data_IF_370344067394
#
_entry.id   IF_370344067394
#
_cell.length_a   1.000
_cell.length_b   1.000
_cell.length_c   1.000
_cell.angle_alpha   90.00
_cell.angle_beta   90.00
_cell.angle_gamma   90.00
#
_symmetry.space_group_name_H-M   'P 1'
#
loop_
_entity.id
_entity.type
_entity.pdbx_description
1 polymer ?
#
# COMPACT_ATOMS: atom_id res chain seq x y z
N UNK A 1 -21.58 0.42 5.11
CA UNK A 1 -22.00 1.87 5.37
C UNK A 1 -20.93 2.54 3.64
N UNK A 2 -20.78 3.29 3.52
CA UNK A 2 -20.12 3.27 1.72
C UNK A 2 -18.76 4.12 2.45
N UNK A 3 -17.70 4.37 2.08
CA UNK A 3 -16.67 5.08 2.68
C UNK A 3 -15.56 5.34 1.41
N UNK A 4 -14.98 6.13 1.12
CA UNK A 4 -14.57 7.50 0.32
C UNK A 4 -12.91 8.10 0.99
N UNK A 5 -12.41 7.88 0.22
CA UNK A 5 -10.84 8.56 0.32
C UNK A 5 -11.03 9.90 -0.16
N UNK A 6 -10.68 10.67 1.04
CA UNK A 6 -10.66 12.39 -0.15
C UNK A 6 -9.37 13.08 0.39
N UNK A 7 -9.40 13.68 -0.48
CA UNK A 7 -7.73 14.97 -0.13
C UNK A 7 -8.09 16.28 0.42
N UNK A 8 -9.32 16.67 0.84
CA UNK A 8 -9.63 17.27 1.61
C UNK A 8 -9.72 17.41 2.91
N UNK A 9 -9.50 18.55 3.80
CA UNK A 9 -9.49 18.25 5.37
C UNK A 9 -10.74 18.33 5.40
N UNK A 10 -10.43 17.49 6.48
CA UNK A 10 -12.13 16.95 7.13
C UNK A 10 -12.11 17.74 8.29
N UNK A 11 -13.61 18.56 8.85
CA UNK A 11 -13.88 18.56 10.38
C UNK A 11 -15.60 19.07 10.18
N UNK A 12 -16.23 18.83 11.18
CA UNK A 12 -17.33 19.03 11.61
C UNK A 12 -18.08 20.58 10.69
N UNK A 13 -19.16 20.01 9.80
CA UNK A 13 -19.72 21.06 9.23
C UNK A 13 -19.37 21.54 7.88
N UNK A 14 -18.32 21.38 7.68
CA UNK A 14 -17.66 20.69 6.47
C UNK A 14 -17.88 20.39 5.52
N UNK A 15 -18.26 21.11 3.79
CA UNK A 15 -18.57 20.33 2.57
C UNK A 15 -17.37 19.80 1.95
N UNK A 16 -17.41 18.89 1.04
CA UNK A 16 -16.78 17.62 0.63
C UNK A 16 -17.57 17.44 -1.04
N UNK A 17 -16.58 18.06 -1.93
CA UNK A 17 -17.29 17.69 -3.55
C UNK A 17 -16.59 16.21 -3.40
N UNK A 18 -17.18 15.28 -4.38
CA UNK A 18 -17.16 14.35 -5.05
C UNK A 18 -16.32 14.36 -5.98
N UNK A 19 -14.75 13.61 -6.44
CA UNK A 19 -14.85 13.55 -7.74
C UNK A 19 -15.40 12.73 -8.88
N UNK A 20 -15.51 13.01 -9.94
CA UNK A 20 -16.14 12.47 -11.17
C UNK A 20 -16.00 11.18 -10.98
N UNK A 21 -15.46 10.17 -10.75
CA UNK A 21 -15.52 8.74 -10.27
C UNK A 21 -15.65 8.56 -9.45
N UNK A 22 -16.03 8.92 -8.12
CA UNK A 22 -16.54 8.85 -7.15
C UNK A 22 -18.34 9.40 -7.05
N UNK A 23 -18.89 9.84 -7.66
CA UNK A 23 -20.36 10.80 -8.04
C UNK A 23 -20.43 9.18 -9.24
N UNK A 24 -19.71 8.53 -10.47
CA UNK A 24 -20.39 7.89 -11.29
C UNK A 24 -20.65 6.46 -10.36
N UNK A 25 -19.54 6.45 -9.13
CA UNK A 25 -19.49 5.32 -8.45
C UNK A 25 -20.99 5.11 -7.70
N UNK A 26 -21.27 6.09 -6.71
CA UNK A 26 -22.34 6.42 -5.19
C UNK A 26 -23.42 6.65 -6.41
N UNK A 27 -23.57 7.31 -7.11
CA UNK A 27 -25.13 7.31 -7.95
C UNK A 27 -25.24 6.21 -8.84
N UNK A 28 -24.39 5.95 -9.68
CA UNK A 28 -24.85 4.99 -10.58
C UNK A 28 -24.29 3.55 -10.44
N UNK A 29 -23.64 3.04 -9.81
CA UNK A 29 -23.14 1.56 -8.71
C UNK A 29 -24.18 1.43 -7.62
N UNK A 30 -23.88 2.18 -6.74
CA UNK A 30 -24.75 1.66 -5.47
C UNK A 30 -25.73 2.62 -5.37
N UNK A 31 -26.16 3.07 -6.50
CA UNK A 31 -28.01 4.09 -6.63
C UNK A 31 -28.34 4.83 -4.90
N UNK A 32 -27.20 5.59 -4.76
CA UNK A 32 -27.69 6.44 -3.00
C UNK A 32 -28.00 8.20 -4.05
N UNK A 33 -28.76 8.21 -2.96
CA UNK A 33 -29.84 9.95 -3.01
C UNK A 33 -29.02 10.99 -1.97
N UNK A 34 -29.61 12.10 -2.47
CA UNK A 34 -30.18 12.62 -1.16
C UNK A 34 -29.90 12.66 -0.08
N UNK A 35 -29.33 12.47 1.38
CA UNK A 35 -29.78 12.40 2.59
C UNK A 35 -29.23 10.93 3.28
N UNK A 36 -28.20 10.18 1.87
CA UNK A 36 -27.98 8.89 2.53
C UNK A 36 -26.61 9.03 3.02
N UNK A 37 -25.64 8.56 4.02
CA UNK A 37 -24.49 8.76 5.00
C UNK A 37 -24.09 8.29 3.94
N UNK A 38 -22.46 8.94 4.42
CA UNK A 38 -21.01 8.43 3.85
C UNK A 38 -20.51 8.29 4.96
N UNK A 39 -19.17 7.61 4.98
CA UNK A 39 -17.86 7.70 5.66
C UNK A 39 -16.33 8.23 4.91
N UNK A 40 -16.11 9.13 5.12
CA UNK A 40 -14.71 10.00 5.04
C UNK A 40 -13.50 10.18 5.50
N UNK A 41 -12.67 9.71 4.94
CA UNK A 41 -11.30 9.76 5.26
C UNK A 41 -10.26 10.15 4.38
N UNK A 42 -8.99 10.61 5.16
CA UNK A 42 -7.80 11.44 4.30
C UNK A 42 -6.55 10.73 4.92
N UNK A 43 -6.22 10.02 5.69
CA UNK A 43 -5.29 10.04 6.45
C UNK A 43 -4.81 10.96 7.35
N UNK A 44 -5.11 11.93 7.94
CA UNK A 44 -4.96 13.05 8.40
C UNK A 44 -5.99 13.39 9.93
N UNK A 45 -7.01 13.31 9.42
CA UNK A 45 -8.03 13.96 10.49
C UNK A 45 -9.02 13.01 10.74
N UNK A 46 -8.49 11.53 10.36
CA UNK A 46 -8.94 10.53 11.11
C UNK A 46 -10.44 9.97 10.05
N UNK A 47 -11.57 9.87 10.50
CA UNK A 47 -12.89 8.79 9.83
C UNK A 47 -14.35 9.99 10.14
N UNK A 48 -15.05 10.62 9.51
CA UNK A 48 -16.04 11.37 9.48
C UNK A 48 -17.40 10.93 8.78
N UNK A 49 -18.20 10.82 9.41
CA UNK A 49 -19.15 10.38 9.26
C UNK A 49 -19.73 12.17 8.39
N UNK A 50 -20.82 11.54 7.23
CA UNK A 50 -21.56 13.25 6.28
C UNK A 50 -22.72 12.54 5.78
N UNK A 51 -23.20 13.61 5.31
CA UNK A 51 -24.37 13.08 4.59
C UNK A 51 -24.79 13.83 3.45
N UNK A 52 -25.38 13.11 2.50
CA UNK A 52 -24.92 14.23 0.79
C UNK A 52 -25.72 14.68 1.05
N UNK A 53 -25.92 16.34 0.91
CA UNK A 53 -26.53 17.55 0.75
C UNK A 53 -26.73 17.64 -0.72
N UNK A 54 -25.67 17.58 -1.69
CA UNK A 54 -26.12 17.57 -3.40
C UNK A 54 -25.59 16.00 -3.42
N UNK A 55 -26.53 14.94 -4.21
CA UNK A 55 -26.47 14.21 -5.50
C UNK A 55 -26.89 14.02 -6.56
N UNK A 56 -26.24 14.34 -7.64
CA UNK A 56 -26.34 13.98 -9.07
C UNK A 56 -25.90 13.11 -9.75
N UNK A 57 -26.41 13.15 -11.54
CA UNK A 57 -25.82 12.44 -11.96
C UNK A 57 -24.34 13.28 -12.40
N UNK A 58 -24.24 14.27 -12.01
CA UNK A 58 -22.55 15.21 -12.68
C UNK A 58 -22.45 15.59 -11.35
N UNK A 59 -22.91 15.81 -10.44
CA UNK A 59 -22.39 16.44 -8.82
C UNK A 59 -22.45 15.74 -7.65
N UNK A 60 -21.64 15.45 -6.63
CA UNK A 60 -21.61 14.91 -5.36
C UNK A 60 -21.39 16.40 -4.38
N UNK A 61 -21.55 16.28 -3.22
CA UNK A 61 -21.44 16.81 -2.12
C UNK A 61 -21.85 16.42 -1.06
N UNK A 62 -20.85 16.46 0.40
CA UNK A 62 -21.52 15.65 1.45
C UNK A 62 -21.07 16.66 2.37
N UNK A 63 -21.59 16.89 3.19
CA UNK A 63 -21.44 17.86 4.13
C UNK A 63 -21.50 16.49 5.97
N UNK A 64 -20.58 17.35 6.56
CA UNK A 64 -19.68 16.21 7.79
C UNK A 64 -19.92 16.68 8.53
N UNK A 65 -20.73 15.62 9.63
CA UNK A 65 -21.45 15.74 10.87
C UNK A 65 -20.39 15.90 12.22
N UNK A 66 -19.85 14.51 12.16
CA UNK A 66 -18.98 13.96 13.51
C UNK A 66 -17.78 13.28 12.72
N UNK A 67 -16.72 13.17 13.80
CA UNK A 67 -15.55 12.41 14.11
C UNK A 67 -16.28 11.16 14.25
N UNK A 68 -15.96 9.55 13.41
CA UNK A 68 -16.74 8.45 13.71
C UNK A 68 -15.23 7.63 14.44
N UNK A 69 -13.99 7.66 13.82
CA UNK A 69 -12.93 7.50 14.35
C UNK A 69 -11.66 8.90 14.56
N UNK A 70 -11.21 8.79 15.53
CA UNK A 70 -9.60 9.57 15.33
C UNK A 70 -8.26 9.10 14.57
N UNK A 71 -7.99 9.99 13.49
CA UNK A 71 -6.37 9.31 13.16
C UNK A 71 -5.68 8.96 14.34
N UNK A 72 -4.98 7.74 13.62
CA UNK A 72 -3.99 6.86 14.82
C UNK A 72 -2.59 7.00 13.93
N UNK A 73 -1.20 6.25 14.60
CA UNK A 73 -0.41 6.92 14.31
C UNK A 73 -0.23 5.61 12.93
N UNK A 74 0.21 5.81 11.88
CA UNK A 74 0.36 5.31 10.60
C UNK A 74 2.17 4.07 10.78
N UNK A 75 1.22 3.20 11.27
CA UNK A 75 2.42 1.96 11.48
C UNK A 75 2.16 1.18 10.10
N UNK A 76 3.38 0.51 10.02
CA UNK A 76 3.34 -0.74 8.80
C UNK A 76 4.75 -0.49 8.50
N UNK A 77 5.03 -1.59 7.58
CA UNK A 77 6.11 -2.32 6.88
C UNK A 77 6.22 -1.33 5.74
N UNK A 78 7.59 -1.01 5.32
CA UNK A 78 8.04 -0.50 3.91
C UNK A 78 7.94 -1.91 2.58
N UNK A 79 7.52 -1.98 1.61
CA UNK A 79 7.67 -2.54 0.82
C UNK A 79 8.19 -2.32 -0.58
N UNK A 80 9.07 -2.73 -0.83
CA UNK A 80 10.15 -2.45 -1.78
C UNK A 80 10.23 -3.75 -3.00
N UNK A 81 9.43 -3.60 -4.38
CA UNK A 81 9.30 -4.84 -4.86
C UNK A 81 9.43 -4.54 -6.06
N UNK A 82 10.30 -5.62 -6.97
CA UNK A 82 10.53 -5.49 -8.56
C UNK A 82 9.36 -5.41 -9.27
N UNK A 83 8.88 -4.62 -9.72
CA UNK A 83 8.20 -4.23 -11.00
C UNK A 83 7.84 -5.82 -11.72
N UNK A 84 6.61 -6.28 -11.69
CA UNK A 84 6.18 -7.78 -12.39
C UNK A 84 5.00 -7.62 -13.00
N UNK A 85 4.58 -9.08 -13.90
CA UNK A 85 3.28 -8.33 -14.87
C UNK A 85 2.41 -7.39 -13.97
N UNK A 86 2.05 -6.89 -15.07
CA UNK A 86 1.12 -5.96 -14.46
C UNK A 86 -0.23 -6.72 -13.07
N UNK A 87 -1.08 -7.45 -13.68
CA UNK A 87 -1.80 -7.91 -13.05
C UNK A 87 -1.90 -8.63 -11.53
N UNK A 88 -0.50 -9.69 -11.78
CA UNK A 88 0.14 -9.86 -10.10
C UNK A 88 0.75 -8.42 -9.47
N UNK A 89 0.84 -7.35 -9.94
CA UNK A 89 1.64 -6.27 -9.12
C UNK A 89 0.14 -5.51 -8.91
N UNK A 90 -0.81 -5.46 -9.69
CA UNK A 90 -1.95 -5.05 -9.16
C UNK A 90 -2.75 -5.40 -8.04
N UNK A 91 -2.29 -6.74 -7.78
CA UNK A 91 -2.82 -7.85 -6.72
C UNK A 91 -1.70 -7.65 -5.78
N UNK A 92 -0.41 -7.63 -5.59
CA UNK A 92 0.38 -6.84 -4.75
C UNK A 92 -0.35 -5.66 -4.04
N UNK A 93 -0.41 -4.76 -4.72
CA UNK A 93 -0.69 -3.50 -4.28
C UNK A 93 -1.98 -3.44 -3.35
N UNK A 94 -2.86 -4.10 -4.20
CA UNK A 94 -4.24 -4.35 -3.39
C UNK A 94 -3.91 -5.20 -1.47
N UNK A 95 -3.19 -6.03 -2.10
CA UNK A 95 -3.07 -6.56 -0.54
C UNK A 95 -1.87 -6.17 0.41
N UNK A 96 -1.17 -5.92 -0.25
CA UNK A 96 0.16 -5.07 0.87
C UNK A 96 -1.21 -3.78 1.40
N UNK A 97 -2.00 -3.23 0.51
CA UNK A 97 -2.25 -2.16 1.21
C UNK A 97 -3.70 -2.82 2.42
N UNK A 98 -4.28 -4.05 2.69
CA UNK A 98 -5.09 -4.70 3.09
C UNK A 98 -4.16 -5.01 4.92
N UNK A 99 -2.88 -5.45 4.43
CA UNK A 99 -2.01 -6.11 5.41
C UNK A 99 -1.42 -4.69 6.10
N UNK A 100 -1.53 -3.77 5.81
CA UNK A 100 -1.06 -2.64 6.69
C UNK A 100 -0.21 -1.91 6.21
N UNK A 101 0.51 -2.01 4.97
CA UNK A 101 1.62 -1.52 4.53
C UNK A 101 1.58 0.09 4.46
N UNK A 102 2.60 1.27 5.07
CA UNK A 102 2.53 2.53 5.24
C UNK A 102 3.58 3.10 3.55
N UNK A 103 3.98 2.11 2.79
CA UNK A 103 4.68 2.54 1.39
C UNK A 103 5.20 1.73 0.71
N UNK A 104 5.16 1.77 -0.44
CA UNK A 104 5.43 0.77 -1.51
C UNK A 104 6.40 1.24 -2.59
N UNK A 105 7.41 0.63 -2.91
CA UNK A 105 8.65 1.26 -3.25
C UNK A 105 8.98 0.38 -4.66
N UNK A 106 8.18 0.54 -5.83
CA UNK A 106 8.46 -0.19 -6.99
C UNK A 106 9.61 -0.04 -7.59
N UNK A 107 10.48 -1.28 -7.80
CA UNK A 107 11.92 -1.44 -7.87
C UNK A 107 12.09 -1.90 -9.58
N UNK A 108 13.18 -1.11 -10.49
CA UNK A 108 13.77 -1.75 -11.11
C UNK A 108 15.22 -2.43 -10.94
N UNK A 109 14.96 -4.23 -11.30
CA UNK A 109 16.08 -4.42 -11.26
C UNK A 109 16.76 -5.02 -12.22
N UNK A 110 17.83 -5.83 -12.74
CA UNK A 110 18.86 -6.28 -13.71
C UNK A 110 17.37 -7.57 -14.36
N UNK A 111 16.66 -8.04 -13.61
CA UNK A 111 15.80 -9.11 -14.13
C UNK A 111 14.32 -8.64 -14.56
N UNK A 112 14.19 -7.16 -13.98
CA UNK A 112 13.30 -7.17 -14.04
C UNK A 112 12.76 -6.92 -15.96
N UNK A 113 11.18 -6.96 -16.12
CA UNK A 113 10.95 -7.39 -17.49
C UNK A 113 10.19 -5.88 -17.64
N UNK A 114 9.40 -5.45 -16.66
CA UNK A 114 8.60 -4.68 -16.73
C UNK A 114 8.63 -3.17 -16.37
N UNK A 115 9.08 -2.54 -17.38
CA UNK A 115 9.99 -1.00 -16.94
C UNK A 115 8.86 0.33 -16.40
N UNK A 116 8.18 -0.05 -16.30
CA UNK A 116 7.19 1.20 -16.61
C UNK A 116 5.96 0.49 -15.83
N UNK A 117 5.00 1.84 -14.59
CA UNK A 117 4.50 1.79 -14.00
C UNK A 117 3.19 2.79 -14.25
N UNK A 118 2.23 2.47 -14.60
CA UNK A 118 1.18 3.48 -14.47
C UNK A 118 0.91 3.75 -12.48
N UNK A 119 0.88 5.33 -12.40
CA UNK A 119 0.89 5.46 -11.25
C UNK A 119 -0.62 6.05 -10.67
N UNK A 120 -1.13 6.48 -11.57
CA UNK A 120 -2.40 7.15 -11.36
C UNK A 120 -3.15 5.92 -10.74
N UNK A 121 -2.98 4.81 -12.10
CA UNK A 121 -4.14 3.65 -11.80
C UNK A 121 -3.54 2.75 -10.41
N UNK A 122 -1.92 3.06 -10.32
CA UNK A 122 -1.37 2.23 -8.89
C UNK A 122 -1.95 2.80 -7.64
N UNK A 123 -2.46 3.97 -7.41
CA UNK A 123 -2.95 5.24 -6.43
C UNK A 123 -4.26 4.80 -6.55
N UNK A 124 -5.41 4.60 -7.34
CA UNK A 124 -6.78 4.13 -7.05
C UNK A 124 -6.92 2.94 -6.99
N UNK A 125 -5.79 1.61 -7.52
CA UNK A 125 -5.76 0.41 -6.33
C UNK A 125 -5.58 0.51 -5.13
N UNK A 126 -4.70 1.19 -4.59
CA UNK A 126 -4.30 1.26 -2.89
C UNK A 126 -5.51 2.23 -2.39
N UNK A 127 -6.05 3.28 -3.18
CA UNK A 127 -7.18 3.97 -2.39
C UNK A 127 -8.69 2.97 -1.97
N UNK A 128 -8.89 1.85 -3.47
CA UNK A 128 -9.93 1.34 -3.00
C UNK A 128 -9.53 0.09 -2.61
N UNK A 129 -8.67 -0.30 -2.36
CA UNK A 129 -8.06 -1.21 -0.99
C UNK A 129 -7.99 -0.58 0.41
N UNK A 130 -7.77 0.48 0.48
CA UNK A 130 -8.03 0.91 1.80
C UNK A 130 -9.70 1.61 2.24
N UNK A 131 -10.13 1.93 1.11
CA UNK A 131 -11.73 2.18 1.64
C UNK A 131 -12.52 0.69 1.81
N UNK A 132 -12.02 -0.34 1.04
CA UNK A 132 -12.61 -1.83 1.45
C UNK A 132 -11.94 -2.64 2.66
N UNK A 133 -11.35 -2.29 3.14
CA UNK A 133 -10.46 -2.59 4.81
C UNK A 133 -10.43 -2.06 5.72
N UNK A 134 -11.04 -0.88 5.14
CA UNK A 134 -11.57 0.14 6.69
C UNK A 134 -10.29 0.73 7.35
N UNK A 135 -9.08 0.76 6.62
CA UNK A 135 -8.22 1.93 7.14
C UNK A 135 -8.65 3.27 7.09
N UNK A 136 -7.16 3.98 7.87
CA UNK A 136 -7.33 5.71 7.87
C UNK A 136 -6.66 6.26 7.37
N UNK A 137 -6.05 5.34 6.60
CA UNK A 137 -4.79 6.23 5.72
C UNK A 137 -4.51 5.42 4.52
N UNK A 138 -3.82 6.14 3.57
CA UNK A 138 -3.74 5.20 1.95
C UNK A 138 -1.78 5.32 2.24
N UNK A 139 -1.65 3.89 2.03
CA UNK A 139 -0.08 3.92 1.35
C UNK A 139 0.65 4.62 0.54
N UNK A 140 1.60 5.41 0.39
CA UNK A 140 2.27 5.86 -0.31
C UNK A 140 3.10 5.02 -1.27
N UNK A 141 2.83 5.28 -2.39
CA UNK A 141 3.39 4.81 -3.71
C UNK A 141 4.24 5.72 -4.32
N UNK A 142 5.56 5.02 -4.62
CA UNK A 142 6.63 5.92 -5.33
C UNK A 142 6.79 5.79 -6.56
N UNK A 143 7.28 6.80 -7.52
CA UNK A 143 7.89 5.96 -8.64
C UNK A 143 8.78 5.21 -8.80
N UNK A 144 9.19 4.45 -9.68
CA UNK A 144 10.00 3.28 -9.69
C UNK A 144 11.05 3.73 -9.97
N UNK A 145 11.88 2.76 -9.31
CA UNK A 145 13.68 3.36 -8.96
C UNK A 145 14.44 2.61 -9.59
N UNK A 146 15.61 2.56 -9.66
CA UNK A 146 16.74 1.30 -9.84
C UNK A 146 17.01 0.96 -8.56
N UNK A 147 17.33 -0.18 -8.34
CA UNK A 147 17.76 -1.10 -7.30
C UNK A 147 18.91 -0.55 -6.53
N UNK A 148 19.85 -0.13 -7.35
CA UNK A 148 21.00 0.45 -6.70
C UNK A 148 20.59 2.07 -5.71
N UNK A 149 19.86 2.87 -6.42
CA UNK A 149 19.33 3.92 -5.43
C UNK A 149 18.13 4.07 -4.61
N UNK A 150 17.47 2.63 -4.67
CA UNK A 150 16.51 2.33 -3.47
C UNK A 150 17.95 2.24 -2.24
N UNK A 151 19.03 1.30 -2.94
CA UNK A 151 19.81 0.83 -1.52
C UNK A 151 20.43 1.64 -0.76
N UNK A 152 20.50 3.21 -1.33
CA UNK A 152 20.61 4.28 -0.54
C UNK A 152 19.96 5.00 0.48
N UNK A 153 18.73 4.84 -0.09
CA UNK A 153 17.71 5.48 0.99
C UNK A 153 17.61 4.83 2.52
N UNK A 154 17.32 5.15 3.00
CA UNK A 154 17.20 4.98 4.84
C UNK A 154 15.23 4.49 5.08
N UNK A 155 14.76 3.47 4.73
CA UNK A 155 13.64 3.27 4.87
C UNK A 155 13.73 2.08 6.16
N UNK A 156 14.21 2.11 7.25
CA UNK A 156 14.51 1.11 8.00
C UNK A 156 15.67 -0.32 7.88
N UNK A 157 15.58 -1.13 8.58
CA UNK A 157 15.73 -2.52 8.52
C UNK A 157 15.43 -2.91 7.29
N UNK A 158 16.31 -3.38 6.54
CA UNK A 158 15.88 -4.13 4.85
C UNK A 158 16.34 -5.69 5.33
N UNK A 159 15.17 -6.43 4.85
CA UNK A 159 15.02 -7.86 4.64
C UNK A 159 14.72 -8.04 3.30
N UNK A 160 15.99 -8.55 3.10
CA UNK A 160 15.41 -9.06 1.18
C UNK A 160 14.88 -10.35 1.16
N UNK A 161 14.24 -10.86 0.10
CA UNK A 161 13.82 -12.16 0.18
C UNK A 161 14.55 -13.01 -0.34
N UNK A 162 14.90 -14.15 -0.47
CA UNK A 162 16.64 -14.96 -1.13
C UNK A 162 15.53 -16.36 -1.15
N UNK A 163 15.22 -17.10 -2.01
CA UNK A 163 15.01 -18.49 -2.15
C UNK A 163 15.78 -19.37 -1.89
N UNK A 164 17.24 -19.25 -1.54
CA UNK A 164 18.36 -20.06 -1.27
C UNK A 164 18.68 -19.57 -0.11
N UNK A 165 18.78 -18.70 0.68
CA UNK A 165 19.12 -17.68 1.55
C UNK A 165 18.99 -18.91 2.67
N UNK A 166 20.04 -18.82 3.90
CA UNK A 166 19.85 -18.92 5.09
C UNK A 166 19.14 -17.76 5.58
N UNK A 167 18.39 -17.44 6.78
CA UNK A 167 18.20 -16.40 7.76
C UNK A 167 19.38 -15.94 8.07
N UNK A 168 19.54 -14.88 7.79
CA UNK A 168 20.79 -14.33 8.36
C UNK A 168 20.56 -12.67 9.54
N UNK A 169 20.62 -13.15 10.18
CA UNK A 169 19.93 -11.77 11.37
C UNK A 169 18.50 -12.28 11.59
N UNK A 170 18.20 -11.38 12.66
CA UNK A 170 16.69 -11.32 13.59
C UNK A 170 15.92 -10.12 13.08
N UNK A 171 15.09 -9.87 12.58
CA UNK A 171 14.08 -8.80 11.99
C UNK A 171 13.63 -8.04 13.68
N UNK A 172 14.17 -6.83 13.78
CA UNK A 172 13.77 -6.14 14.89
C UNK A 172 12.56 -5.07 14.78
N UNK A 173 11.86 -5.89 15.42
CA UNK A 173 10.22 -4.88 14.93
C UNK A 173 10.14 -3.52 15.77
N UNK A 174 11.34 -3.38 16.78
CA UNK A 174 11.19 -1.44 17.57
C UNK A 174 11.98 -0.70 16.15
N UNK A 175 12.01 -1.04 15.11
CA UNK A 175 12.56 -0.27 13.94
C UNK A 175 11.46 -0.82 12.66
N UNK A 176 10.96 0.90 12.04
CA UNK A 176 11.10 0.41 10.62
C UNK A 176 11.28 -0.75 9.75
N UNK A 177 10.56 -1.62 9.69
CA UNK A 177 10.93 -2.75 8.58
C UNK A 177 10.34 -2.29 7.15
N UNK A 178 11.73 -2.91 6.13
CA UNK A 178 11.66 -3.02 4.59
C UNK A 178 11.40 -3.82 4.14
N UNK A 179 10.72 -4.45 3.62
CA UNK A 179 10.73 -6.18 2.98
C UNK A 179 11.38 -5.63 1.62
N UNK A 180 12.07 -6.30 0.83
CA UNK A 180 12.67 -6.23 -0.54
C UNK A 180 12.32 -7.90 -1.52
N UNK A 181 11.36 -7.55 -2.20
CA UNK A 181 11.20 -8.75 -2.88
C UNK A 181 11.37 -8.41 -4.36
N UNK A 182 12.15 -9.42 -4.59
CA UNK A 182 12.65 -9.31 -6.24
C UNK A 182 11.64 -9.97 -7.32
N UNK A 183 12.35 -9.96 -8.92
CA UNK A 183 10.89 -10.23 -9.90
C UNK A 183 11.36 -11.72 -9.99
N UNK A 184 10.39 -11.94 -10.44
CA UNK A 184 9.93 -13.66 -11.01
C UNK A 184 11.20 -14.66 -11.38
N UNK A 185 12.19 -13.68 -12.08
CA UNK A 185 13.30 -13.85 -12.35
C UNK A 185 14.82 -14.15 -11.34
N UNK A 186 14.23 -13.82 -10.44
CA UNK A 186 14.98 -14.13 -8.73
C UNK A 186 16.28 -12.61 -8.74
N UNK A 187 17.05 -12.64 -8.07
CA UNK A 187 18.00 -11.84 -7.93
C UNK A 187 19.57 -12.24 -9.20
N UNK A 188 20.38 -11.01 -9.09
CA UNK A 188 21.35 -11.68 -9.99
C UNK A 188 22.24 -11.77 -8.99
N UNK A 189 23.40 -12.29 -9.43
CA UNK A 189 24.65 -12.28 -8.20
C UNK A 189 25.38 -11.06 -8.01
N UNK A 190 25.28 -9.79 -8.77
CA UNK A 190 25.79 -8.87 -8.88
C UNK A 190 24.63 -8.22 -7.70
N UNK A 191 23.49 -7.92 -7.70
CA UNK A 191 22.53 -7.46 -7.02
C UNK A 191 22.47 -8.32 -4.75
N UNK A 192 22.84 -9.68 -5.44
CA UNK A 192 23.51 -10.59 -3.97
C UNK A 192 24.42 -9.91 -3.64
N UNK A 193 25.45 -9.58 -4.11
CA UNK A 193 26.49 -8.78 -3.71
C UNK A 193 26.57 -7.60 -2.89
N UNK A 194 25.20 -6.52 -3.94
CA UNK A 194 25.51 -5.47 -3.39
C UNK A 194 24.42 -5.55 -2.21
N UNK A 195 23.83 -6.24 -1.89
CA UNK A 195 23.02 -6.41 -0.59
C UNK A 195 23.59 -6.69 0.58
N UNK A 196 25.19 -7.70 0.50
CA UNK A 196 25.64 -8.26 0.89
C UNK A 196 26.72 -7.12 1.46
N UNK A 197 26.92 -5.87 0.88
CA UNK A 197 27.83 -4.20 1.30
C UNK A 197 26.54 -3.39 1.91
N UNK A 198 25.38 -3.60 1.98
CA UNK A 198 24.35 -2.78 2.87
C UNK A 198 24.40 -2.85 4.35
N UNK A 199 25.18 -2.25 5.47
CA UNK A 199 24.86 -2.96 6.76
C UNK A 199 23.91 -2.87 7.14
N UNK A 200 23.58 -4.09 8.22
CA UNK A 200 22.27 -4.66 9.00
C UNK A 200 20.82 -4.84 7.60
N UNK A 201 21.58 -5.49 6.58
CA UNK A 201 20.70 -6.26 5.40
C UNK A 201 20.51 -7.40 5.76
N UNK A 202 19.30 -7.78 5.99
CA UNK A 202 18.73 -9.58 6.41
C UNK A 202 18.61 -10.30 5.13
N UNK A 203 18.86 -11.31 4.84
CA UNK A 203 18.26 -12.19 4.45
C UNK A 203 17.64 -13.35 4.75
N UNK A 204 16.22 -13.33 4.29
CA UNK A 204 14.80 -14.11 4.71
C UNK A 204 14.71 -14.81 3.80
N UNK A 205 14.52 -16.62 3.75
CA UNK A 205 13.82 -17.81 2.84
C UNK A 205 12.54 -17.68 3.58
N UNK A 206 11.52 -18.10 3.00
CA UNK A 206 10.46 -18.64 3.54
C UNK A 206 9.66 -19.88 3.28
N UNK A 207 10.70 -20.13 3.44
CA UNK A 207 11.05 -22.60 3.31
C UNK A 207 11.38 -22.72 2.20
N UNK A 208 11.04 -23.71 1.81
CA UNK A 208 11.79 -24.98 1.06
C UNK A 208 11.35 -24.58 -0.47
N UNK A 209 9.58 -24.14 -0.38
CA UNK A 209 8.84 -23.86 -1.75
C UNK A 209 9.57 -22.89 -2.51
N UNK A 210 9.65 -22.67 -3.83
CA UNK A 210 9.88 -21.09 -4.74
C UNK A 210 8.72 -20.78 -4.54
N UNK A 211 8.64 -19.61 -4.17
CA UNK A 211 7.20 -18.55 -4.59
C UNK A 211 7.32 -17.94 -5.64
N UNK A 212 6.11 -17.23 -6.12
CA UNK A 212 5.66 -16.53 -7.06
C UNK A 212 6.37 -14.82 -6.34
N UNK A 213 6.74 -14.02 -7.11
CA UNK A 213 6.77 -12.98 -6.59
C UNK A 213 5.79 -12.01 -5.40
N UNK A 214 4.75 -12.55 -6.43
CA UNK A 214 3.34 -11.78 -5.43
C UNK A 214 2.95 -12.70 -4.20
N UNK A 215 3.29 -14.17 -4.47
CA UNK A 215 2.94 -14.84 -2.98
C UNK A 215 3.83 -14.57 -2.00
N UNK A 216 5.42 -14.36 -2.26
CA UNK A 216 6.09 -14.18 -1.14
C UNK A 216 6.24 -12.74 -0.70
N UNK A 217 5.57 -12.18 -1.48
CA UNK A 217 5.05 -10.44 -0.61
C UNK A 217 4.36 -10.59 0.23
N UNK A 218 2.86 -11.05 -0.05
CA UNK A 218 1.71 -11.42 0.83
C UNK A 218 2.45 -12.43 1.50
N UNK A 219 2.75 -13.45 1.44
CA UNK A 219 3.51 -13.99 2.81
C UNK A 219 4.20 -13.34 3.67
N UNK A 220 5.15 -13.19 3.48
CA UNK A 220 6.40 -12.16 4.33
C UNK A 220 5.50 -10.84 4.87
N UNK A 221 4.72 -10.34 4.48
CA UNK A 221 3.70 -9.48 4.69
C UNK A 221 2.47 -9.89 5.97
N UNK A 222 1.91 -10.78 5.85
CA UNK A 222 1.06 -11.63 6.52
C UNK A 222 1.93 -12.07 7.71
N UNK A 223 2.83 -12.04 7.32
CA UNK A 223 3.59 -13.26 8.53
C UNK A 223 4.11 -11.63 9.64
N UNK A 224 4.33 -11.04 8.79
CA UNK A 224 5.01 -9.54 9.60
C UNK A 224 3.79 -8.91 10.52
N UNK A 225 2.60 -9.10 10.05
CA UNK A 225 1.42 -8.12 10.35
C UNK A 225 0.80 -8.93 11.59
N UNK A 226 0.77 -10.53 11.57
CA UNK A 226 0.52 -11.25 12.74
C UNK A 226 1.57 -12.00 13.36
N UNK A 227 2.50 -11.35 13.43
CA UNK A 227 3.31 -11.52 14.28
C UNK A 227 4.04 -13.36 14.47
N UNK A 228 3.90 -13.33 13.19
CA UNK A 228 4.38 -14.82 13.27
C UNK A 228 6.20 -15.38 13.18
N UNK A 229 6.70 -14.19 13.43
CA UNK A 229 8.01 -14.45 13.42
C UNK A 229 8.54 -13.86 14.94
N UNK A 230 7.87 -14.29 16.09
CA UNK A 230 8.15 -13.72 17.55
C UNK A 230 8.71 -15.16 18.05
#
# INVERSE_FOLDING_TARGET
MIRLYTSYSLSAGKTVCLTEDQVHYVYHVMRRSIGDEFLLFNGQDGEWLGQAEILTKKQGVIKLSRQTRPQGQTEGAVLAMALIKKDNFDLVLQKATELGVRKIIPLITERTVVSKLNLERAKHIVIEAAEQCERLDVPEITEPMPLKTFLTLDEGQKVYLSERGQLKGKIDKTQPVCFVVGPEGGWSPAEIQAFERVEGMIALNLGRLILRAETAAISILSAYRFDIFS
#
